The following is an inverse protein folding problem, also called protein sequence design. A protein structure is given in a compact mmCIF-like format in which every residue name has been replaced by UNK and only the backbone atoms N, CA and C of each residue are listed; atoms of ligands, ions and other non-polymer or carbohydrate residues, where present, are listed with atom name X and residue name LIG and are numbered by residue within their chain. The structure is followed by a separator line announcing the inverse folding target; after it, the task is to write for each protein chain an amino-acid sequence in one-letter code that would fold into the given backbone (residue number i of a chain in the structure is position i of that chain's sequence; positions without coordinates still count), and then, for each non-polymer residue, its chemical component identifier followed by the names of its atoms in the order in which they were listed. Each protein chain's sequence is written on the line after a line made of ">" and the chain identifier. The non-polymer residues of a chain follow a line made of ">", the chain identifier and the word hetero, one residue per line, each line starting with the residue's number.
data_IF_915528100038
#
_entry.id   IF_915528100038
#
_cell.length_a   1.000
_cell.length_b   1.000
_cell.length_c   1.000
_cell.angle_alpha   90.00
_cell.angle_beta   90.00
_cell.angle_gamma   90.00
#
_symmetry.space_group_name_H-M   'P 1'
#
loop_
_entity.id
_entity.type
_entity.pdbx_description
1 polymer ?
#
# COMPACT_ATOMS: atom_id res chain seq x y z
N UNK A 1 23.95 4.24 -1.67
CA UNK A 1 22.52 3.83 -3.37
C UNK A 1 21.91 4.46 -4.13
N UNK A 2 22.10 5.12 -5.21
CA UNK A 2 21.46 5.78 -5.83
C UNK A 2 20.14 4.97 -6.15
N UNK A 3 18.96 6.01 -7.15
CA UNK A 3 18.83 5.20 -8.13
C UNK A 3 18.54 4.32 -9.04
N UNK A 4 19.93 4.97 -9.59
CA UNK A 4 20.45 3.96 -10.55
C UNK A 4 20.50 2.55 -10.15
N UNK A 5 21.13 2.28 -8.69
CA UNK A 5 21.29 0.94 -8.23
C UNK A 5 20.36 -0.12 -8.15
N UNK A 6 18.82 0.51 -7.73
CA UNK A 6 17.59 0.02 -7.61
C UNK A 6 17.34 -0.46 -9.43
N UNK A 7 16.49 -2.02 -8.77
CA UNK A 7 16.42 -2.97 -9.75
C UNK A 7 15.19 -2.04 -11.20
N UNK A 8 15.08 -1.81 -11.97
CA UNK A 8 13.77 -0.96 -12.56
C UNK A 8 12.51 -1.63 -12.17
N UNK A 9 12.31 -2.64 -11.31
CA UNK A 9 11.32 -3.72 -11.02
C UNK A 9 11.25 -3.33 -9.58
N UNK A 10 11.69 -2.65 -8.99
CA UNK A 10 11.55 -2.02 -7.24
C UNK A 10 11.33 -0.54 -7.11
N UNK A 11 10.39 -0.36 -6.73
CA UNK A 11 9.84 1.19 -5.78
C UNK A 11 10.10 1.52 -4.83
N UNK A 12 10.92 2.27 -4.78
CA UNK A 12 10.71 2.37 -2.96
C UNK A 12 10.14 3.93 -2.43
N UNK A 13 8.82 4.05 -2.28
CA UNK A 13 8.41 5.14 -2.01
C UNK A 13 8.45 5.35 -0.19
N UNK A 14 9.34 6.74 0.43
CA UNK A 14 9.31 7.36 1.30
C UNK A 14 8.25 8.59 2.21
N UNK A 15 7.56 8.23 3.08
CA UNK A 15 6.51 9.48 3.59
C UNK A 15 6.83 9.88 4.90
N UNK A 16 7.04 11.21 4.84
CA UNK A 16 6.80 11.31 6.45
C UNK A 16 4.95 11.31 7.33
N UNK A 17 4.67 11.21 8.05
CA UNK A 17 3.34 11.26 8.31
C UNK A 17 3.18 11.51 9.68
N UNK A 18 2.46 12.94 10.34
CA UNK A 18 1.96 13.74 11.37
C UNK A 18 0.86 12.60 11.97
N UNK A 19 1.63 11.48 12.54
CA UNK A 19 0.74 10.83 13.62
C UNK A 19 1.12 9.82 13.97
N UNK A 20 1.05 9.04 14.91
CA UNK A 20 1.66 8.28 15.88
C UNK A 20 1.61 6.96 14.99
N UNK A 21 3.13 6.04 15.10
CA UNK A 21 2.85 5.20 14.26
C UNK A 21 1.86 3.56 14.96
N UNK A 22 1.32 3.63 15.96
CA UNK A 22 -0.32 2.71 16.13
C UNK A 22 -1.05 3.28 15.44
N UNK A 23 -1.51 4.30 15.21
CA UNK A 23 -2.62 4.83 14.16
C UNK A 23 -2.12 4.46 12.68
N UNK A 24 -0.84 4.87 11.97
CA UNK A 24 -0.71 4.45 10.83
C UNK A 24 -0.63 2.75 10.94
N UNK A 25 -0.41 2.16 11.35
CA UNK A 25 -0.46 0.90 11.57
C UNK A 25 -1.59 0.25 11.44
N UNK A 26 -2.22 0.71 12.07
CA UNK A 26 -4.00 0.14 12.51
C UNK A 26 -4.64 0.80 10.76
N UNK A 27 -4.17 1.99 10.45
CA UNK A 27 -4.97 2.11 8.94
C UNK A 27 -4.64 1.09 8.15
N UNK A 28 -3.57 0.52 7.71
CA UNK A 28 -2.86 -0.25 7.28
C UNK A 28 -3.50 -1.88 7.34
N UNK A 29 -4.11 -1.88 8.67
CA UNK A 29 -4.67 -3.63 8.82
C UNK A 29 -5.84 -3.55 8.43
N UNK A 30 -6.78 -2.18 9.52
CA UNK A 30 -7.73 -2.33 9.76
C UNK A 30 -9.08 -2.58 8.41
N UNK A 31 -10.02 -3.94 8.26
CA UNK A 31 -10.30 -3.11 6.21
C UNK A 31 -11.37 -1.93 6.89
N UNK A 32 -11.98 -1.83 7.52
CA UNK A 32 -12.37 -0.37 7.76
C UNK A 32 -11.90 0.92 7.58
N UNK A 33 -10.90 0.64 7.92
CA UNK A 33 -9.95 2.27 7.80
C UNK A 33 -9.21 1.66 6.55
N UNK A 34 -8.79 0.51 5.93
CA UNK A 34 -8.08 0.68 4.31
C UNK A 34 -9.34 1.17 3.80
N UNK A 35 -10.44 0.57 3.67
CA UNK A 35 -11.68 1.52 2.94
C UNK A 35 -11.57 2.57 2.65
N UNK A 36 -11.01 3.61 3.59
CA UNK A 36 -11.15 4.93 3.27
C UNK A 36 -9.81 5.49 2.39
N UNK A 37 -8.54 4.86 2.31
CA UNK A 37 -7.56 5.43 0.95
C UNK A 37 -6.76 4.89 0.83
N UNK A 38 -7.00 2.79 0.45
CA UNK A 38 -6.65 2.63 -0.58
C UNK A 38 -6.75 2.46 -1.84
N UNK A 39 -7.03 3.54 -2.40
CA UNK A 39 -7.21 3.77 -4.08
C UNK A 39 -6.56 5.08 -3.99
N UNK A 40 -6.29 4.72 -5.55
CA UNK A 40 -5.16 6.13 -5.89
C UNK A 40 -6.10 6.97 -6.93
N UNK A 41 -6.58 8.37 -6.17
CA UNK A 41 -6.97 9.51 -7.29
C UNK A 41 -8.80 8.92 -6.90
N UNK A 42 -9.10 9.27 -8.28
CA UNK A 42 -11.03 9.44 -8.03
C UNK A 42 -11.23 7.56 -7.88
N UNK A 43 -10.43 6.71 -7.82
CA UNK A 43 -11.18 5.44 -7.39
C UNK A 43 -11.60 5.56 -6.20
N UNK A 44 -12.39 4.94 -5.67
CA UNK A 44 -13.12 4.18 -4.60
C UNK A 44 -13.19 2.98 -3.68
N UNK A 45 -12.98 2.69 -2.40
CA UNK A 45 -12.55 1.33 -2.47
C UNK A 45 -14.57 0.74 -2.25
N UNK A 46 -14.39 -0.29 -2.59
CA UNK A 46 -16.09 -0.55 -2.60
C UNK A 46 -16.00 -1.95 -1.94
N UNK A 47 -14.87 -2.53 -1.57
CA UNK A 47 -14.68 -3.56 -0.70
C UNK A 47 -13.25 -3.94 0.01
N UNK A 48 -13.52 -3.67 1.09
CA UNK A 48 -12.21 -4.66 2.00
C UNK A 48 -12.24 -5.16 3.02
N UNK A 49 -11.10 -6.66 2.50
CA UNK A 49 -11.21 -7.49 4.01
C UNK A 49 -9.76 -7.57 4.06
N UNK A 50 -9.55 -7.69 5.35
CA UNK A 50 -8.15 -8.48 6.28
C UNK A 50 -8.02 -9.21 7.53
N UNK A 51 -6.90 -10.11 6.93
CA UNK A 51 -6.71 -10.76 8.39
C UNK A 51 -5.14 -10.49 8.46
N UNK A 52 -5.06 -9.51 9.72
CA UNK A 52 -3.78 -9.04 9.79
C UNK A 52 -2.65 -9.61 10.70
N UNK A 53 -2.57 -11.22 10.00
CA UNK A 53 -1.43 -12.29 10.19
C UNK A 53 -0.91 -13.12 9.47
N UNK A 54 0.15 -13.79 10.21
CA UNK A 54 1.29 -14.51 8.94
C UNK A 54 -0.02 -15.66 8.47
N UNK A 55 0.23 -15.42 7.35
CA UNK A 55 -0.79 -16.25 6.45
C UNK A 55 -2.40 -16.01 6.40
N UNK A 56 -2.79 -14.44 6.96
CA UNK A 56 -4.09 -14.12 7.13
C UNK A 56 -4.03 -13.77 4.97
N UNK A 57 -5.26 -13.19 4.79
CA UNK A 57 -5.56 -13.08 3.40
C UNK A 57 -5.98 -11.42 3.41
N UNK A 58 -5.85 -11.09 2.52
CA UNK A 58 -6.72 -9.55 2.22
C UNK A 58 -6.91 -9.50 0.59
N UNK A 59 -8.39 -8.75 0.62
CA UNK A 59 -8.84 -8.45 -0.56
C UNK A 59 -9.61 -6.57 -0.74
N UNK A 60 -9.12 -6.34 -1.68
CA UNK A 60 -9.26 -4.96 -1.80
C UNK A 60 -10.06 -4.63 -3.46
N UNK A 61 -11.12 -4.34 -3.24
CA UNK A 61 -11.96 -3.64 -4.35
C UNK A 61 -11.93 -2.37 -4.93
N UNK A 62 -11.46 -1.58 -5.82
CA UNK A 62 -11.73 -0.12 -6.03
C UNK A 62 -12.17 -0.07 -7.19
N UNK A 63 -13.12 1.15 -7.81
CA UNK A 63 -13.99 1.09 -8.01
C UNK A 63 -13.36 2.27 -9.26
N UNK A 64 -13.23 2.78 -10.20
CA UNK A 64 -12.92 3.98 -11.10
C UNK A 64 -14.13 4.54 -11.31
N UNK A 65 -14.07 5.65 -12.15
CA UNK A 65 -15.47 6.91 -12.39
C UNK A 65 -15.98 6.03 -13.69
N UNK A 66 -15.90 5.10 -14.31
CA UNK A 66 -16.16 4.33 -15.30
C UNK A 66 -17.21 2.96 -15.18
N UNK A 67 -16.79 3.17 -13.45
CA UNK A 67 -17.42 1.78 -13.16
C UNK A 67 -16.32 0.44 -13.29
N UNK A 68 -15.23 0.55 -13.89
CA UNK A 68 -14.81 -0.68 -14.14
C UNK A 68 -14.04 -1.03 -12.22
N UNK A 69 -13.77 -2.26 -11.60
CA UNK A 69 -13.50 -2.89 -10.17
C UNK A 69 -11.98 -3.12 -10.79
N UNK A 70 -11.49 -2.62 -9.69
CA UNK A 70 -9.98 -2.94 -10.01
C UNK A 70 -9.54 -3.99 -8.33
N UNK A 71 -9.07 -5.23 -8.43
CA UNK A 71 -9.26 -6.14 -7.32
C UNK A 71 -7.52 -6.29 -7.20
N UNK A 72 -7.11 -6.26 -6.23
CA UNK A 72 -6.06 -6.53 -5.26
C UNK A 72 -5.99 -7.53 -4.22
N UNK A 73 -5.11 -8.22 -4.31
CA UNK A 73 -5.53 -10.02 -3.49
C UNK A 73 -3.81 -9.90 -2.71
N UNK A 74 -4.08 -10.31 -1.57
CA UNK A 74 -2.58 -10.92 -1.25
C UNK A 74 -2.91 -11.82 0.47
N UNK A 75 -1.78 -12.26 0.59
CA UNK A 75 -1.68 -12.65 1.87
C UNK A 75 -0.55 -11.78 2.68
N UNK A 76 -0.64 -11.80 4.13
CA UNK A 76 0.37 -10.98 5.08
C UNK A 76 1.58 -12.47 5.30
N UNK A 77 2.69 -12.00 4.75
CA UNK A 77 3.88 -12.82 5.32
C UNK A 77 5.20 -12.65 6.46
N UNK A 78 4.67 -11.03 7.26
CA UNK A 78 5.22 -11.18 8.72
C UNK A 78 4.72 -9.72 8.70
N UNK A 79 4.11 -9.67 10.43
CA UNK A 79 3.83 -8.72 10.97
C UNK A 79 4.06 -8.38 12.26
N UNK A 80 4.83 -7.42 11.92
CA UNK A 80 5.38 -6.56 13.82
C UNK A 80 4.45 -5.85 13.97
N UNK A 81 3.53 -5.85 14.65
CA UNK A 81 3.04 -4.49 15.74
C UNK A 81 3.56 -3.43 15.18
N UNK A 82 3.26 -2.23 14.67
CA UNK A 82 3.54 -0.63 14.58
C UNK A 82 4.93 -0.32 14.07
N UNK A 83 5.53 -1.56 13.59
CA UNK A 83 7.14 -1.59 12.74
C UNK A 83 6.64 -1.92 11.83
N UNK A 84 5.88 -3.44 11.00
CA UNK A 84 6.25 -3.56 9.72
C UNK A 84 5.85 -4.71 9.15
N UNK A 85 4.80 -4.41 7.93
CA UNK A 85 4.43 -5.28 7.61
C UNK A 85 4.96 -6.18 5.56
N UNK A 86 5.27 -7.35 5.84
CA UNK A 86 5.49 -7.69 4.29
C UNK A 86 4.24 -8.52 4.38
N UNK A 87 4.24 -8.12 2.72
CA UNK A 87 2.36 -8.47 2.36
C UNK A 87 2.87 -9.17 0.68
N UNK A 88 2.38 -9.99 0.17
CA UNK A 88 2.13 -10.65 -1.48
C UNK A 88 1.59 -9.15 -1.94
N UNK A 89 1.44 -8.75 -2.92
CA UNK A 89 0.34 -7.64 -3.96
C UNK A 89 0.11 -8.32 -4.89
N UNK A 90 -1.06 -8.64 -5.40
CA UNK A 90 -1.76 -9.17 -6.74
C UNK A 90 -2.66 -8.26 -7.17
N UNK A 91 -2.35 -7.62 -7.85
CA UNK A 91 -3.10 -6.97 -9.02
C UNK A 91 -4.18 -7.94 -9.95
N UNK A 92 -5.45 -7.90 -10.17
CA UNK A 92 -6.07 -8.58 -11.39
C UNK A 92 -6.78 -7.48 -11.97
N UNK A 93 -6.01 -7.00 -13.17
CA UNK A 93 -6.22 -5.97 -13.64
C UNK A 93 -5.54 -5.35 -15.06
N UNK A 94 -4.24 -6.35 -14.57
CA UNK A 94 -3.43 -5.56 -15.62
C UNK A 94 -3.82 -5.89 -17.16
N UNK A 95 -3.48 -5.47 -18.32
CA UNK A 95 -3.78 -5.57 -19.93
C UNK A 95 -2.77 -7.22 -20.47
N UNK A 96 -1.59 -7.26 -19.48
CA UNK A 96 -0.99 -8.18 -20.09
C UNK A 96 -0.47 -9.67 -19.21
N UNK A 97 -0.83 -9.24 -18.00
CA UNK A 97 -0.78 -10.11 -16.75
C UNK A 97 -2.07 -10.97 -16.13
N UNK A 98 -2.66 -11.69 -15.78
CA UNK A 98 -4.03 -12.21 -15.44
C UNK A 98 -3.55 -12.03 -14.02
N UNK A 99 -2.68 -12.65 -12.97
CA UNK A 99 -2.51 -12.23 -12.20
C UNK A 99 -1.07 -11.12 -11.77
N UNK A 100 -0.97 -10.40 -11.47
CA UNK A 100 0.66 -9.48 -11.21
C UNK A 100 0.83 -9.25 -9.82
N UNK A 101 1.79 -10.48 -9.91
CA UNK A 101 2.76 -10.85 -8.59
C UNK A 101 3.80 -9.57 -8.12
N UNK A 102 3.30 -8.75 -6.82
CA UNK A 102 4.20 -8.27 -6.28
C UNK A 102 4.41 -8.47 -4.96
N UNK A 103 5.66 -8.01 -4.09
CA UNK A 103 6.09 -8.10 -3.26
C UNK A 103 6.07 -6.70 -2.11
N UNK A 104 5.52 -7.18 -1.30
CA UNK A 104 5.24 -5.60 -0.70
C UNK A 104 5.89 -5.32 0.59
N UNK A 105 6.59 -4.63 1.07
CA UNK A 105 7.02 -4.37 2.54
C UNK A 105 6.47 -2.90 2.86
N UNK A 106 6.11 -3.06 4.08
CA UNK A 106 6.06 -1.53 5.06
C UNK A 106 6.79 -1.44 5.88
N UNK A 107 7.70 -0.62 6.31
CA UNK A 107 8.30 -0.08 7.56
C UNK A 107 7.53 1.42 7.80
N UNK A 108 7.37 1.35 9.60
CA UNK A 108 6.87 2.22 10.10
C UNK A 108 7.78 2.57 11.02
N UNK A 109 8.25 3.81 11.28
CA UNK A 109 9.40 4.19 11.74
C UNK A 109 8.86 5.04 12.94
N UNK A 110 9.25 5.08 14.14
CA UNK A 110 8.04 6.60 15.37
C UNK A 110 9.51 7.78 15.12
N UNK A 111 8.92 8.56 14.40
CA UNK A 111 10.04 9.71 14.86
C UNK A 111 9.77 10.52 16.10
N UNK A 112 9.16 10.00 16.90
CA UNK A 112 8.65 10.68 18.07
C UNK A 112 7.01 10.16 18.42
N UNK A 113 6.22 10.41 18.93
CA UNK A 113 4.95 10.55 19.67
C UNK A 113 3.75 10.54 18.78
N UNK A 114 4.08 11.53 17.44
CA UNK A 114 3.06 12.02 16.96
C UNK A 114 3.77 12.10 15.28
N UNK A 115 4.50 10.83 14.55
CA UNK A 115 5.36 11.02 13.52
C UNK A 115 5.92 10.11 13.56
N UNK A 116 5.34 9.24 12.51
CA UNK A 116 6.17 8.24 11.50
C UNK A 116 6.49 8.24 10.23
N UNK A 117 8.00 7.66 10.40
CA UNK A 117 8.38 7.48 9.11
C UNK A 117 7.72 6.48 7.93
N UNK A 118 7.17 6.31 7.26
CA UNK A 118 6.47 5.67 6.35
C UNK A 118 7.41 4.65 4.93
N UNK A 119 7.89 3.96 5.06
CA UNK A 119 8.55 3.10 4.08
C UNK A 119 8.10 2.57 2.90
N UNK A 120 7.45 2.19 1.68
CA UNK A 120 6.69 1.39 1.10
C UNK A 120 7.86 0.94 -0.32
N UNK A 121 8.13 -0.53 0.13
CA UNK A 121 8.88 -0.92 -0.74
C UNK A 121 7.96 -2.41 -1.55
N UNK A 122 7.95 -1.82 -2.91
CA UNK A 122 7.51 -2.95 -3.75
C UNK A 122 8.27 -3.72 -5.21
N UNK A 123 8.45 -5.20 -5.14
CA UNK A 123 9.36 -5.60 -6.00
C UNK A 123 8.37 -6.50 -6.89
N UNK A 124 9.44 -6.70 -7.42
CA UNK A 124 8.73 -7.50 -8.91
C UNK A 124 7.86 -6.89 -9.52
N UNK A 125 8.11 -5.91 -9.69
CA UNK A 125 7.55 -4.83 -11.56
C UNK A 125 7.94 -5.11 -12.40
N UNK A 126 6.84 -5.39 -13.56
CA UNK A 126 7.45 -5.37 -14.72
C UNK A 126 8.49 -4.57 -15.74
N UNK A 127 8.06 -3.58 -15.22
CA UNK A 127 8.60 -2.34 -15.92
C UNK A 127 9.02 -1.26 -15.18
N UNK A 128 9.62 -0.54 -16.01
CA UNK A 128 9.87 0.73 -15.67
C UNK A 128 8.63 1.08 -15.53
N UNK A 129 8.01 1.56 -16.67
CA UNK A 129 6.56 1.96 -16.61
C UNK A 129 5.48 1.54 -15.32
N UNK A 130 5.43 0.58 -15.25
CA UNK A 130 4.87 -0.39 -13.91
C UNK A 130 5.24 0.31 -12.63
N UNK A 131 6.49 0.49 -12.83
CA UNK A 131 7.12 0.98 -11.30
C UNK A 131 6.46 2.62 -10.96
N UNK A 132 6.66 3.34 -12.08
CA UNK A 132 6.37 4.66 -12.15
C UNK A 132 4.78 5.04 -11.82
N UNK A 133 4.11 3.80 -12.64
CA UNK A 133 2.61 4.06 -12.04
C UNK A 133 2.24 3.72 -11.13
N UNK A 134 2.75 2.99 -10.30
CA UNK A 134 2.56 2.19 -9.02
C UNK A 134 3.02 3.61 -7.89
N UNK A 135 3.93 4.33 -8.23
CA UNK A 135 4.83 5.28 -7.44
C UNK A 135 3.44 6.30 -8.02
N UNK A 136 3.05 7.10 -8.68
CA UNK A 136 1.81 7.46 -8.72
C UNK A 136 0.47 7.13 -7.70
N UNK A 137 0.75 5.98 -8.16
CA UNK A 137 -0.78 5.80 -7.24
C UNK A 137 -0.49 5.30 -5.55
N UNK A 138 0.60 5.04 -4.99
CA UNK A 138 1.21 5.21 -3.86
C UNK A 138 1.29 6.31 -2.86
N UNK A 139 1.34 7.35 -4.24
CA UNK A 139 1.29 9.18 -3.76
C UNK A 139 0.01 9.41 -3.76
N UNK A 140 -0.90 9.03 -4.41
CA UNK A 140 -2.58 9.68 -4.45
C UNK A 140 -3.38 8.75 -3.17
N UNK A 141 -2.43 7.61 -2.71
CA UNK A 141 -3.22 6.47 -1.84
C UNK A 141 -2.50 7.06 -0.23
N UNK A 142 -1.34 7.91 -0.37
CA UNK A 142 -0.69 7.95 0.73
C UNK A 142 -1.56 9.76 0.93
N UNK A 143 -1.74 10.80 0.45
CA UNK A 143 -2.37 11.57 0.77
C UNK A 143 -3.76 11.45 1.20
N UNK A 144 -4.64 10.41 0.96
CA UNK A 144 -6.02 9.69 1.26
C UNK A 144 -5.38 9.76 2.89
N UNK A 145 -4.58 8.57 2.66
CA UNK A 145 -3.79 8.40 4.28
C UNK A 145 -3.81 9.52 5.14
N UNK A 146 -2.83 10.43 4.91
CA UNK A 146 -2.62 11.46 5.66
C UNK A 146 -4.10 12.52 5.83
N UNK A 147 -4.73 12.60 5.30
CA UNK A 147 -5.99 13.06 5.32
C UNK A 147 -7.08 12.50 6.68
N UNK A 148 -6.48 10.50 6.30
CA UNK A 148 -7.43 10.31 7.83
C UNK A 148 -6.40 9.86 9.07
N UNK A 149 -5.16 9.99 8.88
CA UNK A 149 -4.78 10.12 10.20
C UNK A 149 -4.39 11.22 11.05
N UNK A 150 -3.93 12.17 10.59
CA UNK A 150 -3.47 13.34 10.51
C UNK A 150 -4.54 13.93 10.94
N UNK A 151 -4.80 14.52 12.11
CA UNK A 151 -5.33 15.73 13.34
C UNK A 151 -4.93 16.73 13.76
N UNK A 152 -5.63 17.91 13.22
CA UNK A 152 -5.39 19.12 13.49
C UNK A 152 -5.33 19.35 15.65
#
# INVERSE_FOLDING_TARGET
>A
MTERDLEPTTLVVVRTIAAPAAEVFEAWTDPTLLSQWLAPGPLVVTHASADARVGGEYRIVARDPLGTDHVTTGEYREVVPDTRLVQTWVYHGHPLVERYFTLLRVDFRALGPDATELTIRQELLLSEMDREGNRMGWSMCLDKLEQLVVRD
#
